data_IF_397244286499
#
_entry.id   IF_397244286499
#
_cell.length_a   1.000
_cell.length_b   1.000
_cell.length_c   1.000
_cell.angle_alpha   90.00
_cell.angle_beta   90.00
_cell.angle_gamma   90.00
#
_symmetry.space_group_name_H-M   'P 1'
#
loop_
_entity.id
_entity.type
_entity.pdbx_description
1 polymer ?
#
# COMPACT_ATOMS: atom_id res chain seq x y z
N UNK A 1 -0.74 9.18 -18.90
CA UNK A 1 -1.20 10.50 -17.64
C UNK A 1 -2.16 11.31 -18.08
N UNK A 2 -2.87 11.34 -17.02
CA UNK A 2 -4.45 11.80 -17.08
C UNK A 2 -4.30 13.24 -16.23
N UNK A 3 -3.71 14.43 -17.21
CA UNK A 3 -4.02 15.14 -17.46
C UNK A 3 -5.08 16.39 -16.86
N UNK A 4 -6.43 15.94 -16.39
CA UNK A 4 -6.80 16.32 -15.82
C UNK A 4 -7.28 15.94 -14.57
N UNK A 5 -6.75 14.96 -14.06
CA UNK A 5 -6.08 14.34 -12.46
C UNK A 5 -4.76 15.70 -11.96
N UNK A 6 -3.89 15.85 -12.91
CA UNK A 6 -2.26 16.42 -12.98
C UNK A 6 -3.06 18.03 -12.40
N UNK A 7 -4.15 18.71 -12.91
CA UNK A 7 -4.51 19.97 -12.80
C UNK A 7 -5.12 19.65 -11.44
N UNK A 8 -6.23 18.73 -11.52
CA UNK A 8 -6.41 18.34 -10.29
C UNK A 8 -5.80 18.41 -8.79
N UNK A 9 -4.50 17.83 -8.86
CA UNK A 9 -3.44 17.39 -8.03
C UNK A 9 -2.25 19.04 -7.59
N UNK A 10 -2.74 19.74 -9.05
CA UNK A 10 -2.05 20.86 -8.71
C UNK A 10 -2.61 21.96 -7.72
N UNK A 11 -3.52 21.91 -7.80
CA UNK A 11 -4.66 23.06 -7.35
C UNK A 11 -4.73 22.83 -5.55
N UNK A 12 -4.68 21.34 -5.05
CA UNK A 12 -4.74 20.49 -3.96
C UNK A 12 -3.63 20.25 -3.01
N UNK A 13 -2.34 20.30 -3.93
CA UNK A 13 -1.14 20.15 -3.44
C UNK A 13 0.24 21.18 -3.65
N UNK A 14 -0.05 22.05 -4.55
CA UNK A 14 0.68 22.77 -5.57
C UNK A 14 1.47 22.57 -6.20
N UNK A 15 2.09 23.43 -7.05
CA UNK A 15 2.68 23.20 -8.48
C UNK A 15 3.88 22.18 -8.19
N UNK A 16 4.62 22.54 -7.02
CA UNK A 16 5.86 22.04 -6.96
C UNK A 16 5.91 20.89 -6.14
N UNK A 17 4.83 20.68 -5.51
CA UNK A 17 4.54 18.92 -4.84
C UNK A 17 4.61 18.38 -6.11
N UNK A 18 3.59 18.37 -6.84
CA UNK A 18 3.07 17.56 -7.99
C UNK A 18 4.53 17.50 -9.07
N UNK A 19 5.34 18.79 -9.19
CA UNK A 19 6.54 18.60 -10.05
C UNK A 19 7.45 17.35 -9.42
N UNK A 20 7.57 17.54 -7.97
CA UNK A 20 8.03 16.66 -7.10
C UNK A 20 7.29 15.20 -7.56
N UNK A 21 6.18 14.51 -7.49
CA UNK A 21 5.47 13.75 -7.86
C UNK A 21 5.97 13.15 -8.73
N UNK A 22 6.20 13.87 -10.36
CA UNK A 22 6.03 13.55 -11.45
C UNK A 22 8.03 13.19 -11.86
N UNK A 23 8.93 13.79 -10.83
CA UNK A 23 9.89 13.47 -11.04
C UNK A 23 10.48 11.85 -9.75
N UNK A 24 9.44 11.90 -8.83
CA UNK A 24 9.25 10.77 -8.02
C UNK A 24 9.20 9.34 -9.40
N UNK A 25 8.01 9.25 -10.53
CA UNK A 25 7.92 8.43 -11.07
C UNK A 25 9.15 8.42 -12.07
N UNK A 26 9.78 9.79 -12.71
CA UNK A 26 10.63 9.43 -13.36
C UNK A 26 12.53 8.25 -12.40
N UNK A 27 12.06 8.94 -11.61
CA UNK A 27 13.00 8.05 -10.30
C UNK A 27 13.17 6.95 -10.01
N UNK A 28 11.37 6.41 -10.22
CA UNK A 28 11.32 4.88 -9.68
C UNK A 28 11.96 4.19 -11.21
N UNK A 29 11.43 4.88 -12.12
CA UNK A 29 12.00 4.18 -13.53
C UNK A 29 13.48 3.99 -13.46
N UNK A 30 14.07 5.12 -13.21
CA UNK A 30 15.48 4.96 -12.80
C UNK A 30 16.18 3.71 -12.19
N UNK A 31 15.42 3.81 -10.78
CA UNK A 31 15.71 2.53 -9.77
C UNK A 31 15.59 1.34 -10.57
N UNK A 32 15.15 1.11 -11.50
CA UNK A 32 14.20 -0.45 -12.07
C UNK A 32 15.57 -0.48 -13.55
N UNK A 33 15.61 0.91 -13.65
CA UNK A 33 16.61 0.34 -14.71
C UNK A 33 18.26 0.81 -14.38
N UNK A 34 18.78 0.67 -13.52
CA UNK A 34 19.93 0.60 -12.70
C UNK A 34 19.99 0.19 -11.73
N UNK A 35 19.30 -0.08 -11.27
CA UNK A 35 19.68 -0.74 -9.59
C UNK A 35 18.64 -2.35 -9.37
N UNK A 36 17.14 -2.37 -10.63
CA UNK A 36 16.94 -3.77 -10.56
C UNK A 36 16.28 -4.29 -9.26
N UNK A 37 15.51 -5.11 -9.90
CA UNK A 37 15.12 -6.02 -8.50
C UNK A 37 15.72 -7.57 -8.55
N UNK A 38 15.73 -7.94 -7.34
CA UNK A 38 16.13 -9.23 -7.19
C UNK A 38 15.00 -10.25 -7.35
N UNK A 39 15.87 -11.30 -7.87
CA UNK A 39 14.28 -12.17 -7.85
C UNK A 39 14.88 -13.58 -8.64
N UNK A 40 14.73 -14.90 -7.63
CA UNK A 40 14.77 -16.24 -8.35
C UNK A 40 13.80 -16.79 -8.39
N UNK A 41 12.24 -15.98 -9.08
CA UNK A 41 11.40 -17.00 -9.07
C UNK A 41 11.51 -17.19 -11.03
N UNK A 42 11.86 -18.67 -11.42
CA UNK A 42 12.08 -19.03 -12.60
C UNK A 42 11.17 -18.64 -13.95
N UNK A 43 10.09 -18.26 -13.40
CA UNK A 43 8.93 -18.12 -14.44
C UNK A 43 8.77 -16.22 -14.62
N UNK A 44 9.09 -15.49 -13.27
CA UNK A 44 9.26 -14.60 -13.36
C UNK A 44 10.42 -13.88 -14.59
N UNK A 45 11.52 -14.53 -14.24
CA UNK A 45 12.61 -14.41 -14.75
C UNK A 45 12.74 -14.77 -16.53
N UNK A 46 11.95 -15.67 -16.46
CA UNK A 46 11.81 -16.06 -18.15
C UNK A 46 10.82 -14.79 -18.38
N UNK A 47 9.84 -14.26 -18.15
CA UNK A 47 9.36 -13.01 -18.97
C UNK A 47 9.94 -11.92 -18.88
N UNK A 48 11.14 -11.78 -18.37
CA UNK A 48 11.85 -10.71 -18.53
C UNK A 48 13.07 -10.85 -19.90
N UNK A 49 13.86 -11.99 -19.77
CA UNK A 49 14.21 -13.18 -20.50
C UNK A 49 14.24 -13.01 -21.70
N UNK A 50 12.98 -12.63 -22.17
CA UNK A 50 12.85 -12.66 -23.37
C UNK A 50 12.50 -11.31 -24.20
N UNK A 51 12.74 -10.26 -23.06
CA UNK A 51 12.93 -8.98 -23.59
C UNK A 51 14.29 -8.15 -23.60
N UNK A 52 15.06 -9.02 -23.46
CA UNK A 52 16.39 -8.66 -23.82
C UNK A 52 16.82 -8.41 -25.23
N UNK A 53 16.16 -9.03 -25.92
CA UNK A 53 16.20 -9.17 -27.47
C UNK A 53 16.23 -8.13 -28.31
N UNK A 54 14.73 -7.19 -27.12
CA UNK A 54 14.39 -6.16 -27.67
C UNK A 54 15.07 -4.62 -26.85
N UNK A 55 16.20 -4.71 -25.92
CA UNK A 55 16.82 -4.19 -25.27
C UNK A 55 15.64 -3.60 -23.87
N UNK A 56 14.83 -4.11 -24.01
CA UNK A 56 13.08 -3.44 -22.43
C UNK A 56 13.46 -4.31 -21.10
N UNK A 57 14.61 -5.12 -21.33
CA UNK A 57 14.78 -5.86 -19.86
C UNK A 57 15.93 -6.26 -19.93
N UNK A 58 16.98 -6.52 -18.72
CA UNK A 58 18.03 -7.27 -18.93
C UNK A 58 17.89 -8.01 -17.63
N UNK A 59 18.27 -9.54 -17.89
CA UNK A 59 18.25 -10.46 -16.56
C UNK A 59 19.79 -10.61 -16.54
N UNK A 60 20.54 -10.07 -14.98
CA UNK A 60 21.64 -10.86 -14.45
C UNK A 60 21.88 -10.91 -13.75
N UNK A 61 22.37 -11.98 -13.22
CA UNK A 61 22.46 -12.58 -11.65
C UNK A 61 21.35 -12.34 -10.56
N UNK A 62 20.46 -13.11 -11.50
CA UNK A 62 19.38 -12.76 -10.74
C UNK A 62 18.83 -11.33 -10.16
N UNK A 63 19.24 -10.75 -11.06
CA UNK A 63 18.18 -9.46 -11.50
C UNK A 63 18.00 -8.58 -12.31
N UNK A 64 16.45 -8.13 -12.33
CA UNK A 64 15.70 -7.69 -13.01
C UNK A 64 15.74 -6.19 -13.29
N UNK A 65 16.34 -6.13 -14.73
CA UNK A 65 16.42 -4.27 -14.84
C UNK A 65 15.23 -4.03 -16.03
N UNK A 66 14.51 -3.31 -15.68
CA UNK A 66 13.03 -2.72 -16.80
C UNK A 66 13.74 -1.75 -17.07
N UNK A 67 13.93 -1.37 -18.52
CA UNK A 67 13.81 -0.02 -19.18
C UNK A 67 12.58 1.02 -19.64
N UNK A 68 12.90 2.37 -19.40
CA UNK A 68 11.60 3.26 -19.59
C UNK A 68 10.49 2.67 -20.32
N UNK A 69 10.91 2.31 -21.30
CA UNK A 69 9.62 1.73 -22.71
C UNK A 69 8.75 0.54 -22.26
N UNK A 70 9.14 -0.24 -21.30
CA UNK A 70 8.61 -1.69 -21.43
C UNK A 70 7.87 -0.98 -19.92
N UNK A 71 8.37 0.26 -18.75
CA UNK A 71 7.47 0.54 -17.84
C UNK A 71 6.32 0.89 -18.04
N UNK A 72 6.53 1.70 -19.36
CA UNK A 72 5.46 2.78 -19.75
C UNK A 72 4.18 1.98 -20.81
N UNK A 73 5.08 0.80 -21.16
CA UNK A 73 4.14 0.22 -22.22
C UNK A 73 3.24 -0.80 -20.91
N UNK A 74 3.64 -1.18 -20.23
CA UNK A 74 3.26 -1.88 -18.62
C UNK A 74 1.99 -1.32 -18.14
N UNK A 75 2.23 -0.02 -17.85
CA UNK A 75 1.22 1.14 -17.42
C UNK A 75 0.37 1.19 -18.02
N UNK A 76 0.30 1.49 -19.47
CA UNK A 76 -0.54 1.55 -20.72
C UNK A 76 -1.46 0.59 -20.75
N UNK A 77 -1.35 -0.66 -20.52
CA UNK A 77 -1.66 -1.73 -20.41
C UNK A 77 -3.18 -2.18 -19.19
N UNK A 78 -2.74 -1.35 -18.30
CA UNK A 78 -3.56 -1.73 -16.98
C UNK A 78 -4.74 -1.41 -17.23
N UNK A 79 -5.81 -1.64 -16.74
CA UNK A 79 -7.15 -1.21 -16.90
C UNK A 79 -7.36 0.00 -15.94
N UNK A 80 -7.90 1.14 -16.44
CA UNK A 80 -7.69 2.71 -15.49
C UNK A 80 -9.01 2.52 -14.16
N UNK A 81 -8.76 3.93 -13.65
CA UNK A 81 -9.56 4.12 -12.50
C UNK A 81 -11.31 3.83 -12.72
N UNK A 82 -11.47 4.03 -14.33
CA UNK A 82 -12.95 3.96 -14.57
C UNK A 82 -13.23 3.07 -14.83
N UNK A 83 -12.52 1.86 -15.19
CA UNK A 83 -13.12 0.55 -14.97
C UNK A 83 -12.84 -0.50 -13.89
N UNK A 84 -12.69 0.42 -12.34
CA UNK A 84 -12.22 -0.43 -11.41
C UNK A 84 -13.18 -0.76 -10.34
N UNK A 85 -13.69 -1.32 -9.80
CA UNK A 85 -14.88 -1.32 -9.33
C UNK A 85 -15.41 -0.74 -7.81
N UNK A 86 -13.90 0.06 -6.86
CA UNK A 86 -13.99 0.63 -6.43
C UNK A 86 -14.00 1.80 -6.41
N UNK A 87 -15.02 2.74 -5.87
CA UNK A 87 -14.95 4.13 -6.12
C UNK A 87 -13.91 5.23 -5.19
N UNK A 88 -13.54 6.25 -5.45
CA UNK A 88 -12.97 7.54 -4.98
C UNK A 88 -13.00 7.28 -3.40
N UNK A 89 -12.51 8.22 -2.61
CA UNK A 89 -12.83 8.46 -1.50
C UNK A 89 -12.84 7.14 -0.69
N UNK A 90 -12.54 5.99 -0.54
CA UNK A 90 -12.83 4.38 -0.23
C UNK A 90 -12.37 4.24 0.91
N UNK A 91 -12.63 4.67 2.33
CA UNK A 91 -12.13 3.68 3.67
C UNK A 91 -12.03 2.34 3.66
N UNK A 92 -11.66 1.40 4.14
CA UNK A 92 -11.36 0.00 4.51
C UNK A 92 -11.15 0.26 5.18
N UNK A 93 -12.07 -1.48 5.76
CA UNK A 93 -11.14 -2.20 6.83
C UNK A 93 -9.78 -2.76 6.36
N UNK A 94 -9.14 -2.89 6.91
CA UNK A 94 -8.04 -3.35 6.68
C UNK A 94 -6.37 -3.37 6.95
N UNK A 95 -5.94 -5.04 6.92
CA UNK A 95 -4.54 -4.99 8.14
C UNK A 95 -5.30 -6.35 8.42
N UNK A 96 -3.86 -7.29 9.21
CA UNK A 96 -3.99 -8.36 9.10
C UNK A 96 -3.26 -8.68 10.51
N UNK A 97 -4.05 -8.25 11.90
CA UNK A 97 -3.40 -8.41 13.27
C UNK A 97 -3.41 -9.78 13.58
N UNK A 98 -2.58 -10.19 14.12
CA UNK A 98 -2.75 -11.50 14.74
C UNK A 98 -3.68 -11.65 15.90
N UNK A 99 -3.70 -10.36 16.52
CA UNK A 99 -4.26 -10.77 17.91
C UNK A 99 -5.81 -9.44 17.81
N UNK A 100 -6.66 -10.07 18.80
CA UNK A 100 -7.71 -9.39 19.18
C UNK A 100 -7.35 -8.29 20.71
N UNK A 101 -7.36 -6.89 20.79
CA UNK A 101 -7.64 -6.63 21.67
C UNK A 101 -8.98 -6.69 22.46
N UNK A 102 -8.97 -7.28 24.05
CA UNK A 102 -9.76 -7.30 24.78
C UNK A 102 -10.25 -5.68 25.42
N UNK A 103 -11.18 -5.36 24.81
CA UNK A 103 -11.21 -3.92 25.53
C UNK A 103 -12.08 -4.01 26.95
N UNK A 104 -12.67 -4.40 27.20
CA UNK A 104 -13.29 -4.72 28.50
C UNK A 104 -11.85 -5.27 29.75
N UNK A 105 -10.89 -5.90 29.13
CA UNK A 105 -9.84 -6.45 30.32
C UNK A 105 -8.87 -5.05 29.90
N UNK A 106 -8.40 -4.39 28.95
CA UNK A 106 -7.35 -3.63 28.59
C UNK A 106 -6.40 -4.13 27.90
N UNK A 107 -6.17 -5.42 27.45
CA UNK A 107 -5.51 -6.67 27.24
C UNK A 107 -5.08 -6.86 25.92
N UNK A 108 -4.14 -7.28 25.22
CA UNK A 108 -4.03 -7.74 23.63
C UNK A 108 -3.63 -9.07 23.59
N UNK A 109 -3.50 -9.50 22.58
CA UNK A 109 -2.74 -10.66 22.26
C UNK A 109 -3.53 -12.44 22.73
N UNK A 110 -4.99 -11.75 21.87
CA UNK A 110 -6.13 -12.94 22.34
C UNK A 110 -6.23 -13.14 21.01
N UNK A 111 -6.77 -14.60 21.14
CA UNK A 111 -6.52 -15.38 19.52
C UNK A 111 -8.19 -15.05 19.17
N UNK A 112 -7.84 -14.39 17.57
CA UNK A 112 -8.94 -13.93 16.51
C UNK A 112 -9.49 -15.81 16.71
N UNK A 113 -11.01 -15.34 16.58
CA UNK A 113 -12.26 -16.19 16.65
C UNK A 113 -13.36 -15.83 15.23
N UNK A 114 -13.92 -17.31 15.57
CA UNK A 114 -14.77 -17.60 13.72
C UNK A 114 -15.94 -15.81 14.18
N UNK A 115 -16.36 -16.23 15.16
CA UNK A 115 -16.89 -15.10 15.79
C UNK A 115 -16.76 -13.34 15.45
N UNK A 116 -15.41 -13.27 15.63
CA UNK A 116 -14.49 -11.85 15.66
C UNK A 116 -15.10 -11.58 13.46
N UNK A 117 -14.10 -12.73 13.20
CA UNK A 117 -14.83 -12.19 11.86
C UNK A 117 -15.66 -12.26 11.16
N UNK A 118 -16.84 -12.90 11.83
CA UNK A 118 -18.16 -12.39 11.42
C UNK A 118 -18.38 -11.40 11.28
N UNK A 119 -18.51 -10.54 12.92
CA UNK A 119 -18.59 -9.19 13.76
C UNK A 119 -17.56 -8.43 12.84
N UNK A 120 -16.57 -8.47 11.99
CA UNK A 120 -16.01 -7.59 11.87
C UNK A 120 -16.55 -7.44 9.90
N UNK A 121 -16.87 -8.40 9.51
CA UNK A 121 -17.39 -8.56 8.11
C UNK A 121 -18.98 -7.77 8.11
N UNK A 122 -19.71 -7.99 9.19
CA UNK A 122 -20.97 -7.64 8.80
C UNK A 122 -21.52 -6.11 9.60
N UNK A 123 -20.28 -5.54 10.54
CA UNK A 123 -19.77 -4.19 10.81
C UNK A 123 -19.47 -3.51 9.31
N UNK A 124 -18.60 -4.38 8.59
CA UNK A 124 -17.94 -3.28 7.31
C UNK A 124 -19.43 -3.12 6.26
N UNK A 125 -20.09 -4.23 6.58
CA UNK A 125 -21.71 -4.48 5.27
C UNK A 125 -22.65 -3.30 5.83
N UNK A 126 -22.85 -2.58 7.28
CA UNK A 126 -23.81 -2.54 7.68
C UNK A 126 -23.20 -0.70 7.67
N UNK A 127 -22.10 -0.58 8.08
CA UNK A 127 -21.41 0.91 7.98
C UNK A 127 -21.21 2.01 6.55
N UNK A 128 -21.89 3.10 6.23
CA UNK A 128 -21.58 3.91 5.43
C UNK A 128 -20.81 4.07 4.93
N UNK A 129 -20.10 4.26 5.73
CA UNK A 129 -17.82 5.08 6.09
C UNK A 129 -17.35 3.88 5.52
N UNK A 130 -17.64 2.47 5.38
CA UNK A 130 -16.65 1.47 5.23
C UNK A 130 -17.53 1.18 3.95
N UNK A 131 -16.23 1.25 2.72
CA UNK A 131 -16.56 1.01 1.03
C UNK A 131 -15.94 -0.29 0.70
N UNK A 132 -15.12 -0.69 1.79
CA UNK A 132 -14.80 -2.21 0.96
C UNK A 132 -14.06 -2.91 2.47
N UNK A 133 -13.29 -3.90 2.58
CA UNK A 133 -13.22 -4.90 3.50
C UNK A 133 -11.56 -5.44 3.09
N UNK A 134 -10.85 -5.67 4.01
CA UNK A 134 -9.87 -6.76 4.31
C UNK A 134 -10.01 -7.94 5.15
N UNK A 135 -9.23 -8.48 5.52
CA UNK A 135 -9.15 -9.44 6.55
C UNK A 135 -9.52 -9.36 8.03
N UNK A 136 -8.55 -7.75 8.17
CA UNK A 136 -9.41 -7.55 9.84
C UNK A 136 -8.06 -8.16 10.66
N UNK A 137 -8.54 -9.45 11.24
CA UNK A 137 -7.62 -10.08 12.14
C UNK A 137 -6.86 -11.27 11.15
N UNK A 138 -6.22 -11.90 11.91
CA UNK A 138 -5.66 -13.10 11.32
C UNK A 138 -6.33 -14.67 11.74
N UNK A 139 -7.24 -15.31 11.00
CA UNK A 139 -7.44 -16.85 11.40
C UNK A 139 -6.48 -17.80 10.70
N UNK A 140 -6.48 -19.06 11.41
CA UNK A 140 -5.32 -19.61 10.97
C UNK A 140 -6.21 -21.03 9.81
N UNK A 141 -7.55 -21.31 9.63
CA UNK A 141 -8.17 -21.18 8.43
C UNK A 141 -8.29 -20.23 7.22
N UNK A 142 -7.04 -19.95 6.45
CA UNK A 142 -7.24 -18.77 5.46
C UNK A 142 -8.86 -19.28 4.45
N UNK A 143 -9.30 -20.16 4.18
CA UNK A 143 -10.13 -20.23 3.22
C UNK A 143 -11.70 -20.16 4.27
N UNK A 144 -11.18 -20.59 5.02
CA UNK A 144 -12.69 -20.43 5.49
C UNK A 144 -13.13 -19.02 6.27
N UNK A 145 -12.07 -17.77 6.38
CA UNK A 145 -11.77 -16.66 6.47
C UNK A 145 -12.47 -15.92 5.05
N UNK A 146 -11.93 -15.76 3.86
CA UNK A 146 -12.28 -16.39 2.99
C UNK A 146 -13.76 -15.77 2.69
N UNK A 147 -14.21 -17.17 3.02
CA UNK A 147 -15.75 -17.18 2.69
C UNK A 147 -16.37 -16.47 3.82
N UNK A 148 -16.74 -16.63 4.60
CA UNK A 148 -17.17 -15.69 5.88
C UNK A 148 -16.78 -14.22 5.17
N UNK A 149 -15.46 -14.09 4.87
CA UNK A 149 -15.89 -12.27 4.52
C UNK A 149 -16.55 -12.14 3.20
N UNK A 150 -16.74 -13.39 2.28
CA UNK A 150 -17.62 -13.21 0.82
C UNK A 150 -19.56 -13.36 1.17
N UNK A 151 -19.68 -13.82 2.20
CA UNK A 151 -21.10 -14.43 2.87
C UNK A 151 -21.56 -13.47 3.43
N UNK A 152 -20.77 -12.43 4.47
CA UNK A 152 -21.13 -11.26 5.31
C UNK A 152 -21.08 -10.12 4.82
N UNK A 153 -20.32 -9.98 3.67
CA UNK A 153 -19.99 -8.55 2.93
C UNK A 153 -20.05 -8.42 1.86
N UNK A 154 -20.82 -7.62 0.84
CA UNK A 154 -21.09 -7.87 -0.67
C UNK A 154 -20.02 -6.52 -0.93
N UNK A 155 -19.69 -6.02 -0.55
CA UNK A 155 -18.69 -4.61 -0.48
C UNK A 155 -17.26 -4.99 -1.08
N UNK A 156 -16.76 -4.26 -1.90
CA UNK A 156 -15.35 -4.85 -2.28
C UNK A 156 -14.41 -5.81 -1.39
N UNK A 157 -13.84 -6.33 -1.94
CA UNK A 157 -12.87 -7.47 -0.92
C UNK A 157 -11.24 -7.72 -1.22
N UNK A 158 -10.43 -7.60 -0.32
CA UNK A 158 -9.23 -8.20 -0.74
C UNK A 158 -8.69 -8.87 0.62
N UNK A 159 -8.06 -9.87 0.17
CA UNK A 159 -7.52 -11.09 0.78
C UNK A 159 -5.97 -11.46 0.30
N UNK A 160 -5.02 -11.80 1.22
CA UNK A 160 -3.72 -12.24 0.83
C UNK A 160 -3.77 -13.88 0.46
N UNK A 161 -3.34 -14.34 -0.76
CA UNK A 161 -3.78 -15.52 -1.76
C UNK A 161 -2.50 -16.02 -1.28
N UNK A 162 -1.80 -17.02 -0.30
CA UNK A 162 -0.56 -17.79 -0.86
C UNK A 162 -0.39 -19.06 -0.09
N UNK A 163 -1.78 -19.72 -1.08
CA UNK A 163 -2.03 -21.26 -1.41
C UNK A 163 -2.27 -21.58 -2.64
N UNK A 164 -2.32 -22.57 -2.89
CA UNK A 164 -3.18 -23.27 -4.43
C UNK A 164 -4.56 -23.31 -4.05
N UNK A 165 -4.89 -23.74 -3.07
CA UNK A 165 -6.24 -23.82 -2.39
C UNK A 165 -6.75 -22.37 -2.43
N UNK A 166 -6.21 -21.18 -1.60
CA UNK A 166 -6.49 -19.85 -1.42
C UNK A 166 -6.67 -19.62 -2.72
N UNK A 167 -6.03 -19.35 -4.22
CA UNK A 167 -6.02 -19.51 -5.39
C UNK A 167 -7.56 -19.46 -5.68
N UNK A 168 -7.65 -21.40 -5.61
CA UNK A 168 -8.61 -21.88 -6.44
C UNK A 168 -10.34 -21.39 -5.49
N UNK A 169 -10.06 -21.36 -4.64
CA UNK A 169 -11.29 -20.63 -3.60
C UNK A 169 -11.19 -18.98 -4.10
N UNK A 170 -10.62 -18.37 -4.29
CA UNK A 170 -10.10 -16.75 -5.06
C UNK A 170 -11.10 -16.92 -6.28
N UNK A 171 -10.65 -17.62 -7.20
CA UNK A 171 -11.50 -17.88 -8.23
C UNK A 171 -12.83 -17.24 -7.95
N UNK A 172 -13.08 -18.85 -7.87
CA UNK A 172 -14.39 -19.32 -7.16
C UNK A 172 -15.53 -17.97 -6.86
N UNK A 173 -14.96 -17.58 -5.57
CA UNK A 173 -15.38 -16.24 -5.22
C UNK A 173 -15.32 -14.97 -6.36
N UNK A 174 -14.45 -14.76 -7.16
CA UNK A 174 -14.18 -13.83 -8.43
C UNK A 174 -15.08 -13.92 -9.60
N UNK A 175 -15.72 -15.64 -9.65
CA UNK A 175 -16.29 -15.61 -10.75
C UNK A 175 -18.04 -15.61 -10.48
N UNK A 176 -18.45 -14.98 -9.32
CA UNK A 176 -19.68 -14.82 -8.75
C UNK A 176 -19.69 -13.29 -8.59
N UNK A 177 -18.62 -12.78 -7.77
CA UNK A 177 -18.61 -11.56 -7.45
C UNK A 177 -17.99 -10.22 -8.17
N UNK A 178 -16.75 -10.64 -8.79
CA UNK A 178 -16.07 -9.58 -9.59
C UNK A 178 -15.22 -8.67 -9.14
N UNK A 179 -15.27 -8.23 -7.57
CA UNK A 179 -15.58 -7.32 -6.70
C UNK A 179 -13.83 -7.65 -5.66
N UNK A 180 -13.39 -8.41 -5.83
CA UNK A 180 -12.38 -9.12 -4.93
C UNK A 180 -10.93 -8.39 -5.62
N UNK A 181 -10.14 -8.04 -4.80
CA UNK A 181 -8.67 -8.32 -4.95
C UNK A 181 -7.58 -9.22 -4.55
N UNK A 182 -7.08 -10.36 -4.85
CA UNK A 182 -6.01 -11.29 -4.24
C UNK A 182 -4.31 -10.32 -4.00
N UNK A 183 -4.01 -10.07 -2.56
CA UNK A 183 -3.20 -9.41 -2.26
C UNK A 183 -1.76 -10.06 -2.31
N UNK A 184 -0.56 -9.63 -2.46
CA UNK A 184 0.59 -10.21 -2.22
C UNK A 184 1.61 -9.05 -2.30
N UNK A 185 2.44 -9.25 -1.20
CA UNK A 185 3.49 -8.19 -0.71
C UNK A 185 4.35 -9.08 -1.63
N UNK A 186 4.57 -8.82 -2.83
CA UNK A 186 5.76 -9.61 -3.78
C UNK A 186 7.08 -9.08 -3.93
N UNK A 187 7.35 -7.67 -3.31
CA UNK A 187 8.61 -7.07 -2.41
C UNK A 187 8.84 -7.24 -0.97
N UNK A 188 10.22 -7.49 -1.05
CA UNK A 188 10.57 -6.97 0.35
C UNK A 188 11.67 -5.85 0.78
N UNK A 189 11.50 -5.03 0.81
CA UNK A 189 12.30 -3.26 0.29
C UNK A 189 13.43 -3.61 0.96
N UNK A 190 14.83 -3.44 0.50
CA UNK A 190 14.59 -2.57 -0.44
C UNK A 190 15.17 -3.75 -1.84
N UNK A 191 14.00 -3.97 -2.85
CA UNK A 191 14.54 -3.78 -3.91
C UNK A 191 14.86 -5.52 -4.27
N UNK A 192 13.83 -6.44 -3.59
CA UNK A 192 13.95 -8.14 -3.70
C UNK A 192 12.51 -8.56 -3.89
N UNK A 193 12.56 -9.67 -4.46
CA UNK A 193 11.20 -10.23 -5.10
C UNK A 193 11.00 -11.02 -3.38
N UNK A 194 9.48 -11.26 -2.62
CA UNK A 194 9.80 -11.91 -2.05
C UNK A 194 9.41 -13.06 -2.67
N UNK A 195 9.86 -14.47 -2.42
CA UNK A 195 10.36 -15.66 -2.96
C UNK A 195 9.15 -16.42 -1.71
N UNK A 196 8.53 -16.31 -1.04
CA UNK A 196 7.55 -16.95 -0.37
C UNK A 196 6.16 -16.86 -1.13
N UNK A 197 6.02 -15.81 -1.67
CA UNK A 197 4.64 -15.48 -2.39
C UNK A 197 4.64 -15.60 -3.79
N UNK A 198 5.98 -15.46 -4.59
CA UNK A 198 5.84 -14.82 -6.24
C UNK A 198 5.11 -16.01 -6.84
N UNK A 199 5.81 -17.33 -6.70
CA UNK A 199 4.89 -18.49 -7.16
C UNK A 199 3.34 -18.44 -7.24
N UNK A 200 2.57 -17.86 -6.08
CA UNK A 200 1.57 -17.64 -6.18
C UNK A 200 1.09 -16.48 -6.38
N UNK A 201 1.76 -15.05 -6.93
CA UNK A 201 1.20 -13.78 -7.91
C UNK A 201 1.33 -14.36 -9.22
N UNK A 202 2.61 -15.03 -9.40
CA UNK A 202 2.36 -15.77 -11.10
C UNK A 202 1.26 -16.56 -11.04
N UNK A 203 0.70 -17.28 -10.41
CA UNK A 203 -0.84 -18.33 -10.73
C UNK A 203 -1.65 -17.27 -10.58
N UNK A 204 -1.90 -16.56 -9.72
CA UNK A 204 -3.16 -15.61 -9.75
C UNK A 204 -3.48 -14.46 -10.92
N UNK A 205 -2.06 -14.18 -10.79
CA UNK A 205 -2.14 -13.37 -12.61
C UNK A 205 -2.66 -14.44 -13.78
N UNK A 206 -2.07 -15.70 -14.24
CA UNK A 206 -2.29 -16.18 -15.29
C UNK A 206 -3.77 -16.69 -14.86
N UNK A 207 -4.66 -16.64 -13.88
CA UNK A 207 -5.93 -17.06 -13.06
C UNK A 207 -6.32 -16.03 -13.68
N UNK A 208 -6.01 -14.29 -13.95
CA UNK A 208 -7.06 -13.13 -14.64
C UNK A 208 -7.47 -13.07 -13.37
N UNK A 209 -7.08 -13.06 -11.59
CA UNK A 209 -7.79 -12.37 -11.07
C UNK A 209 -6.53 -11.28 -10.68
N UNK A 210 -7.61 -9.68 -10.28
CA UNK A 210 -7.63 -8.80 -10.31
C UNK A 210 -5.96 -8.37 -9.01
N UNK A 211 -4.90 -8.05 -9.32
CA UNK A 211 -3.52 -8.12 -8.28
C UNK A 211 -3.32 -6.74 -7.57
N UNK A 212 -3.66 -6.92 -6.00
CA UNK A 212 -3.16 -6.03 -4.98
C UNK A 212 -1.98 -6.39 -4.67
N UNK A 213 -1.09 -5.07 -5.37
CA UNK A 213 0.21 -5.40 -5.21
C UNK A 213 1.02 -4.68 -3.75
N UNK A 214 1.31 -5.01 -3.36
CA UNK A 214 1.61 -4.61 -2.08
C UNK A 214 3.19 -4.61 -1.87
N UNK A 215 4.24 -3.16 -1.43
CA UNK A 215 5.25 -2.91 -1.28
C UNK A 215 5.39 -1.60 0.99
N UNK A 216 6.06 -2.00 1.33
CA UNK A 216 6.44 -1.10 2.40
C UNK A 216 7.48 -0.81 2.21
N UNK A 217 7.88 -0.51 1.67
CA UNK A 217 9.53 0.48 2.33
C UNK A 217 9.42 1.50 3.10
N UNK A 218 10.78 1.39 4.25
CA UNK A 218 10.49 2.20 5.65
C UNK A 218 11.52 3.48 5.55
N UNK A 219 11.50 4.49 5.17
CA UNK A 219 12.46 5.69 5.29
C UNK A 219 13.44 5.60 6.62
N UNK A 220 14.76 5.28 6.14
CA UNK A 220 15.44 5.43 7.07
C UNK A 220 15.89 3.84 7.52
N UNK A 221 15.13 3.22 7.04
CA UNK A 221 15.43 1.73 7.22
C UNK A 221 15.67 0.88 5.64
N UNK A 222 14.72 0.42 4.83
CA UNK A 222 14.68 -0.06 3.44
C UNK A 222 14.13 1.11 1.97
N UNK A 223 14.43 2.71 2.93
CA UNK A 223 14.30 3.44 1.79
C UNK A 223 14.78 5.02 1.88
N UNK A 224 15.78 5.82 1.32
CA UNK A 224 15.60 6.84 2.12
C UNK A 224 15.27 8.28 3.32
N UNK A 225 15.53 8.62 4.02
CA UNK A 225 14.60 9.49 5.00
C UNK A 225 14.09 11.00 4.42
N UNK A 226 13.38 10.82 3.25
CA UNK A 226 13.08 12.01 2.95
C UNK A 226 11.35 11.32 2.03
N UNK A 227 10.72 12.16 1.70
CA UNK A 227 9.58 12.42 0.58
C UNK A 227 9.88 11.51 -0.34
N UNK A 228 10.38 12.10 -1.07
CA UNK A 228 10.86 11.86 -2.69
C UNK A 228 11.56 10.47 -2.59
N UNK A 229 12.65 10.17 -1.98
CA UNK A 229 13.11 9.44 -2.21
C UNK A 229 12.66 7.69 -1.07
N UNK A 230 11.84 8.21 -0.81
CA UNK A 230 10.93 6.71 0.37
C UNK A 230 9.19 6.11 -0.86
N UNK A 231 9.38 7.62 -1.46
CA UNK A 231 8.16 7.17 -2.78
C UNK A 231 8.18 6.43 -3.80
N UNK A 232 9.98 6.78 -4.36
CA UNK A 232 10.60 6.21 -5.51
C UNK A 232 11.01 4.84 -5.01
N UNK A 233 11.46 4.86 -3.91
CA UNK A 233 11.50 2.96 -3.87
C UNK A 233 10.18 2.38 -3.78
N UNK A 234 9.18 3.30 -3.03
CA UNK A 234 7.60 2.52 -3.00
C UNK A 234 7.04 2.04 -4.37
N UNK A 235 7.42 3.29 -5.29
CA UNK A 235 6.51 3.02 -6.37
C UNK A 235 7.26 2.20 -7.60
N UNK A 236 9.04 2.05 -7.34
CA UNK A 236 9.58 1.26 -7.88
C UNK A 236 9.76 0.10 -7.73
N UNK A 237 8.85 -0.55 -6.41
CA UNK A 237 8.79 -1.45 -6.04
C UNK A 237 7.38 -2.40 -6.60
N UNK A 238 6.44 -1.60 -6.09
CA UNK A 238 5.17 -1.99 -7.11
C UNK A 238 5.30 -1.90 -8.32
N UNK A 239 5.93 -0.42 -8.74
CA UNK A 239 5.89 -0.61 -10.62
C UNK A 239 6.49 -2.10 -11.22
N UNK A 240 7.36 -2.72 -10.38
CA UNK A 240 8.13 -4.01 -10.72
C UNK A 240 6.71 -4.77 -10.85
N UNK A 241 6.23 -5.04 -9.83
CA UNK A 241 4.94 -6.17 -9.77
C UNK A 241 4.05 -5.70 -11.04
N UNK A 242 3.87 -4.70 -11.22
CA UNK A 242 2.92 -4.23 -12.28
C UNK A 242 3.19 -4.80 -13.57
N UNK A 243 4.70 -4.51 -14.13
CA UNK A 243 5.08 -5.17 -14.85
C UNK A 243 4.98 -6.56 -15.28
N UNK A 244 5.44 -7.13 -14.21
CA UNK A 244 5.41 -8.66 -14.25
C UNK A 244 3.86 -9.06 -13.94
N UNK A 245 2.88 -8.48 -13.73
CA UNK A 245 1.76 -8.48 -13.93
C UNK A 245 1.39 -8.47 -15.24
N UNK A 246 1.88 -7.68 -15.87
CA UNK A 246 1.12 -7.17 -17.48
C UNK A 246 2.14 -8.06 -18.36
N UNK A 247 3.44 -8.36 -18.15
CA UNK A 247 4.11 -9.59 -19.24
C UNK A 247 3.21 -10.57 -19.22
N UNK A 248 2.95 -11.43 -17.69
CA UNK A 248 2.07 -12.66 -17.37
C UNK A 248 0.55 -12.89 -18.44
N UNK A 249 -0.20 -11.48 -18.14
CA UNK A 249 -1.02 -11.57 -18.77
C UNK A 249 -1.70 -9.71 -19.02
N UNK A 250 -1.65 -9.12 -19.84
CA UNK A 250 -1.43 -7.93 -20.53
C UNK A 250 -3.21 -7.66 -20.20
N UNK A 251 -3.08 -6.58 -20.07
CA UNK A 251 -4.86 -6.45 -19.30
C UNK A 251 -5.54 -6.31 -18.05
N UNK A 252 -4.79 -7.39 -17.01
CA UNK A 252 -5.22 -7.16 -16.09
C UNK A 252 -5.09 -5.99 -15.28
N UNK A 253 -6.53 -6.30 -14.15
CA UNK A 253 -6.33 -5.42 -13.08
C UNK A 253 -5.12 -5.27 -12.09
N UNK A 254 -4.51 -3.75 -12.31
CA UNK A 254 -3.06 -4.26 -11.11
C UNK A 254 -3.68 -2.94 -10.11
N UNK A 255 -3.62 -2.91 -9.05
CA UNK A 255 -4.00 -2.48 -7.88
C UNK A 255 -2.65 -1.94 -7.34
N UNK A 256 -2.11 -0.45 -7.30
CA UNK A 256 -1.33 0.07 -6.82
C UNK A 256 -1.11 0.39 -5.20
N UNK A 257 -0.36 -1.01 -4.52
CA UNK A 257 -0.61 -0.53 -2.71
C UNK A 257 0.68 -0.77 -2.06
N UNK A 258 1.25 0.40 -2.41
CA UNK A 258 3.03 0.95 -1.63
C UNK A 258 2.23 1.83 -0.99
N UNK A 259 2.91 1.30 0.72
CA UNK A 259 2.69 2.38 1.78
C UNK A 259 3.88 2.86 2.29
N UNK A 260 4.55 3.63 1.80
CA UNK A 260 5.59 4.50 2.09
C UNK A 260 5.40 4.94 3.32
N UNK A 261 6.33 4.24 4.21
CA UNK A 261 6.40 4.65 5.70
C UNK A 261 7.24 4.79 6.52
N UNK A 262 7.59 5.19 8.07
CA UNK A 262 8.73 5.99 8.38
C UNK A 262 8.86 5.43 9.48
N UNK A 263 10.33 5.39 9.64
CA UNK A 263 10.89 4.84 10.65
C UNK A 263 11.38 6.29 11.74
N UNK A 264 10.65 5.56 13.23
CA UNK A 264 11.16 6.70 14.00
C UNK A 264 12.08 5.85 15.09
N UNK A 265 13.18 6.73 15.29
CA UNK A 265 13.95 6.44 16.13
C UNK A 265 13.84 6.20 17.70
N UNK A 266 12.69 7.56 18.06
CA UNK A 266 12.44 7.40 19.65
C UNK A 266 11.31 6.50 19.52
N UNK A 267 10.56 5.20 19.10
CA UNK A 267 10.16 4.13 18.69
C UNK A 267 10.98 2.95 18.23
N UNK A 268 12.20 3.08 18.73
CA UNK A 268 13.35 1.75 18.35
C UNK A 268 13.27 1.74 17.18
N UNK A 269 13.25 2.49 15.93
CA UNK A 269 12.74 2.45 14.76
C UNK A 269 11.51 1.53 13.96
N UNK A 270 10.75 1.39 15.09
CA UNK A 270 9.44 0.94 14.74
C UNK A 270 8.67 1.61 13.86
N UNK A 271 7.40 1.62 12.72
CA UNK A 271 7.11 2.37 11.92
C UNK A 271 6.32 3.62 12.81
N UNK A 272 6.25 4.80 12.69
CA UNK A 272 4.85 5.76 13.51
C UNK A 272 3.98 5.79 12.45
N UNK A 273 2.96 5.21 12.71
CA UNK A 273 1.72 5.13 11.71
C UNK A 273 1.19 6.46 12.22
N UNK A 274 1.01 7.56 13.56
CA UNK A 274 0.25 8.46 13.61
C UNK A 274 0.84 9.63 13.48
N UNK A 275 2.20 9.79 12.52
CA UNK A 275 2.07 11.23 12.08
C UNK A 275 1.54 11.53 10.85
N UNK A 276 1.47 12.78 10.95
CA UNK A 276 1.15 13.91 9.93
C UNK A 276 1.51 13.72 8.52
N UNK A 277 2.85 13.37 8.35
CA UNK A 277 4.34 13.13 7.31
C UNK A 277 3.77 11.03 6.96
N UNK A 278 3.37 10.57 8.44
CA UNK A 278 2.79 9.45 7.42
C UNK A 278 1.93 9.06 6.74
N UNK A 279 0.39 9.90 6.85
CA UNK A 279 -0.66 9.84 6.06
C UNK A 279 -0.41 10.90 4.99
N UNK A 280 0.36 12.16 5.10
CA UNK A 280 0.76 12.88 3.96
C UNK A 280 1.49 11.95 2.66
N UNK A 281 2.37 11.11 3.26
CA UNK A 281 3.28 10.17 2.21
C UNK A 281 2.20 9.12 1.48
N UNK A 282 1.43 8.71 2.11
CA UNK A 282 0.80 8.07 1.89
C UNK A 282 -0.28 8.86 0.71
N UNK A 283 -1.02 9.61 1.26
CA UNK A 283 -1.71 10.66 0.24
C UNK A 283 -1.04 10.88 -1.32
N UNK A 284 0.15 11.48 -0.84
CA UNK A 284 0.99 11.66 -2.09
C UNK A 284 1.29 10.56 -3.19
N UNK A 285 1.05 9.53 -2.54
CA UNK A 285 1.37 8.02 -3.01
C UNK A 285 0.57 7.68 -4.26
N UNK A 286 -0.95 8.30 -3.40
CA UNK A 286 -2.32 7.92 -4.20
C UNK A 286 -2.21 8.73 -5.27
N UNK A 287 -2.18 10.43 -5.07
CA UNK A 287 -2.19 11.24 -6.06
C UNK A 287 -1.29 10.84 -7.32
N UNK A 288 0.31 10.61 -7.02
CA UNK A 288 0.83 9.84 -8.42
C UNK A 288 -0.05 9.15 -9.18
N UNK A 289 -0.27 7.73 -8.31
CA UNK A 289 -0.96 6.85 -8.84
C UNK A 289 -2.35 7.24 -9.67
N UNK A 290 -3.19 8.74 -9.03
CA UNK A 290 -4.18 8.56 -9.69
C UNK A 290 -3.81 9.79 -11.22
N UNK A 291 -2.71 9.97 -11.06
CA UNK A 291 -2.30 10.51 -12.29
C UNK A 291 -1.68 9.97 -13.07
N UNK A 292 -1.42 8.57 -12.98
CA UNK A 292 -1.39 7.74 -13.58
C UNK A 292 -2.51 7.24 -13.98
N UNK A 293 -3.37 7.23 -13.87
CA UNK A 293 -4.49 6.72 -14.01
C UNK A 293 -4.58 4.88 -13.40
N UNK A 294 -4.38 5.11 -12.54
CA UNK A 294 -3.84 3.27 -11.73
C UNK A 294 -4.62 3.31 -10.64
N UNK A 295 -5.85 2.07 -10.27
CA UNK A 295 -5.87 1.86 -9.25
C UNK A 295 -5.43 1.50 -8.52
N UNK A 296 -5.17 2.28 -6.77
CA UNK A 296 -4.65 2.58 -6.20
C UNK A 296 -5.27 2.58 -4.57
N UNK A 297 -4.37 1.88 -3.55
CA UNK A 297 -4.84 1.65 -1.85
C UNK A 297 -3.76 1.88 -1.10
N UNK A 298 -3.49 3.05 -0.44
CA UNK A 298 -2.58 3.69 0.48
C UNK A 298 -2.88 3.33 1.99
N UNK A 299 -2.69 3.68 3.06
CA UNK A 299 -2.39 3.47 4.72
C UNK A 299 -2.53 4.99 5.16
N UNK A 300 -3.90 4.83 6.09
CA UNK A 300 -4.25 6.00 6.48
C UNK A 300 -5.33 5.99 7.97
N UNK A 301 -5.20 6.90 9.03
CA UNK A 301 -6.23 7.13 10.31
C UNK A 301 -5.63 6.07 11.09
N UNK A 302 -4.31 5.85 10.89
CA UNK A 302 -3.69 4.74 11.40
C UNK A 302 -2.94 4.89 13.06
N UNK A 303 -2.82 4.55 14.15
CA UNK A 303 -1.64 4.96 15.58
C UNK A 303 -0.95 3.65 15.77
N UNK A 304 -0.16 4.07 16.87
CA UNK A 304 0.56 3.35 17.23
C UNK A 304 0.49 2.44 18.82
N UNK A 305 -0.58 3.50 19.49
CA UNK A 305 -1.10 3.61 20.65
C UNK A 305 -1.61 2.28 20.75
N UNK A 306 -0.92 1.85 21.84
CA UNK A 306 -1.27 0.46 22.62
C UNK A 306 -2.89 -0.06 22.80
N UNK A 307 -3.85 1.22 23.44
CA UNK A 307 -4.92 1.15 23.60
C UNK A 307 -5.94 2.77 23.59
N UNK A 308 -7.10 2.36 23.37
CA UNK A 308 -7.90 2.71 22.74
C UNK A 308 -7.97 4.39 24.08
N UNK A 309 -7.17 5.21 23.30
CA UNK A 309 -6.86 6.88 24.24
C UNK A 309 -7.06 7.69 23.29
N UNK A 310 -7.04 9.12 24.18
CA UNK A 310 -7.68 10.62 23.56
C UNK A 310 -6.45 10.09 21.77
N UNK A 311 -5.57 10.24 22.41
CA UNK A 311 -4.27 10.37 21.31
C UNK A 311 -4.66 9.72 20.23
N UNK A 312 -4.89 7.73 20.14
CA UNK A 312 -5.28 7.13 19.11
C UNK A 312 -6.82 7.44 18.37
N UNK A 313 -7.15 7.87 19.01
CA UNK A 313 -8.45 9.30 18.57
C UNK A 313 -8.02 9.87 17.82
N UNK A 314 -7.52 10.88 18.15
CA UNK A 314 -6.72 12.16 17.48
C UNK A 314 -5.95 11.84 15.94
N UNK A 315 -5.33 10.89 16.30
CA UNK A 315 -4.71 9.90 15.28
C UNK A 315 -5.46 9.88 13.95
N UNK A 316 -6.54 9.03 14.47
CA UNK A 316 -7.63 8.23 13.40
C UNK A 316 -7.95 9.58 13.29
N UNK A 317 -8.65 10.62 13.32
CA UNK A 317 -9.53 11.96 12.79
C UNK A 317 -8.03 12.54 12.21
N UNK A 318 -7.39 13.10 12.41
CA UNK A 318 -6.60 13.17 11.60
C UNK A 318 -5.71 13.02 10.57
N UNK A 319 -5.91 11.62 10.56
CA UNK A 319 -5.24 10.73 9.04
C UNK A 319 -6.93 10.41 8.36
N UNK A 320 -8.17 10.46 8.61
CA UNK A 320 -9.38 10.64 7.94
C UNK A 320 -9.48 12.16 7.25
N UNK A 321 -9.36 13.31 8.44
CA UNK A 321 -9.45 14.30 7.97
C UNK A 321 -8.44 15.16 6.30
N UNK A 322 -7.16 14.71 6.82
CA UNK A 322 -6.34 14.87 6.12
C UNK A 322 -6.94 13.86 4.43
N UNK A 323 -7.24 12.74 4.51
CA UNK A 323 -7.99 12.72 3.38
C UNK A 323 -8.52 12.84 3.00
N UNK A 324 -9.72 13.49 3.63
CA UNK A 324 -10.54 14.01 3.20
C UNK A 324 -10.60 15.52 2.09
N UNK A 325 -9.23 16.33 2.90
CA UNK A 325 -8.95 17.44 2.52
C UNK A 325 -8.33 17.30 1.13
N UNK A 326 -7.27 16.51 0.79
CA UNK A 326 -6.56 16.22 -0.19
C UNK A 326 -7.04 15.17 -1.39
N UNK A 327 -7.91 14.28 -1.07
CA UNK A 327 -8.74 13.05 -1.75
C UNK A 327 -7.59 11.86 -2.09
N UNK A 328 -8.33 10.98 -2.53
CA UNK A 328 -7.56 9.44 -2.51
C UNK A 328 -8.41 8.65 -3.26
N UNK A 329 -7.30 7.24 -3.82
CA UNK A 329 -8.54 6.30 -4.26
C UNK A 329 -9.23 5.54 -2.86
N UNK A 330 -8.32 4.58 -2.38
CA UNK A 330 -8.64 3.71 -1.37
C UNK A 330 -7.65 3.98 -0.07
N UNK A 331 -8.43 4.00 1.25
CA UNK A 331 -7.29 4.10 2.17
C UNK A 331 -7.92 2.95 3.04
N UNK A 332 -6.72 2.06 3.50
CA UNK A 332 -6.78 0.87 3.93
C UNK A 332 -5.97 1.03 5.49
N UNK A 333 -6.20 0.31 6.65
CA UNK A 333 -6.21 0.08 8.20
C UNK A 333 -6.77 1.01 8.46
N UNK A 334 -7.49 2.22 8.13
CA UNK A 334 -8.20 2.88 8.99
C UNK A 334 -9.23 2.99 9.71
N UNK A 335 -9.45 1.78 10.54
CA UNK A 335 -10.52 1.25 10.95
C UNK A 335 -9.87 0.18 12.22
N UNK A 336 -10.58 0.06 13.47
CA UNK A 336 -10.17 -0.60 14.65
C UNK A 336 -8.93 -1.36 15.27
N UNK A 337 -7.76 -0.91 14.15
CA UNK A 337 -6.36 -1.15 14.80
C UNK A 337 -5.26 -0.36 15.93
N UNK A 338 -4.95 -0.88 16.76
CA UNK A 338 -3.85 -0.58 17.99
C UNK A 338 -2.55 -1.59 17.63
N UNK A 339 -1.81 -0.89 18.71
CA UNK A 339 -0.20 -1.37 18.93
C UNK A 339 0.38 -1.32 17.27
N UNK A 340 0.51 -0.82 16.90
CA UNK A 340 0.97 -1.46 15.34
C UNK A 340 0.49 -2.27 14.48
N UNK A 341 -0.97 -1.97 14.11
CA UNK A 341 -1.82 -2.86 13.73
C UNK A 341 -1.48 -4.32 14.18
N UNK A 342 -1.22 -4.51 15.80
CA UNK A 342 -1.00 -6.53 15.88
C UNK A 342 -2.52 -6.34 16.57
N UNK A 343 -2.98 -5.54 17.35
CA UNK A 343 -4.12 -5.48 17.93
C UNK A 343 -5.29 -5.18 17.20
N UNK A 344 -6.51 -6.01 17.02
CA UNK A 344 -7.77 -5.21 16.84
C UNK A 344 -8.59 -5.36 17.95
N UNK A 345 -9.17 -3.74 17.98
CA UNK A 345 -10.41 -3.53 18.92
C UNK A 345 -11.44 -3.10 18.19
N UNK A 346 -12.68 -3.98 18.77
CA UNK A 346 -14.37 -3.49 18.31
C UNK A 346 -13.95 -2.23 19.02
N UNK A 347 -14.34 -1.42 20.05
CA UNK A 347 -14.13 -0.54 20.34
C UNK A 347 -13.47 0.72 19.86
N UNK A 348 -12.61 0.69 19.47
CA UNK A 348 -11.66 1.15 18.09
C UNK A 348 -12.53 1.09 16.83
N UNK A 349 -12.92 -0.16 16.81
CA UNK A 349 -13.46 0.33 15.53
C UNK A 349 -14.72 0.57 15.26
N UNK A 350 -15.59 0.80 16.08
CA UNK A 350 -16.71 1.33 16.29
C UNK A 350 -16.56 2.99 17.01
N UNK A 351 -15.35 3.33 17.28
CA UNK A 351 -15.02 4.96 17.73
C UNK A 351 -14.56 5.14 15.95
N UNK A 352 -13.50 4.56 15.52
CA UNK A 352 -13.39 5.16 14.18
C UNK A 352 -14.28 5.33 13.31
N UNK A 353 -15.12 4.49 12.85
CA UNK A 353 -16.62 4.75 12.43
C UNK A 353 -17.32 6.12 12.73
N UNK A 354 -17.76 6.57 14.20
CA UNK A 354 -18.12 7.23 14.33
C UNK A 354 -17.37 8.63 14.17
N UNK A 355 -15.52 8.54 13.95
CA UNK A 355 -15.13 9.54 13.63
C UNK A 355 -15.31 9.65 12.34
N UNK A 356 -14.92 9.00 11.27
CA UNK A 356 -15.45 8.83 9.97
C UNK A 356 -16.63 9.60 9.64
N UNK A 357 -18.10 9.17 10.08
CA UNK A 357 -19.12 10.28 10.28
C UNK A 357 -19.47 11.46 10.45
N UNK A 358 -18.31 11.62 11.25
CA UNK A 358 -18.30 13.60 11.46
C UNK A 358 -17.11 14.02 11.14
N UNK A 359 -15.56 13.44 10.93
CA UNK A 359 -14.84 14.30 10.62
C UNK A 359 -15.01 14.79 9.26
N UNK A 360 -14.63 16.10 9.26
CA UNK A 360 -14.40 16.98 7.74
C UNK A 360 -12.92 17.06 7.48
N UNK A 361 -12.63 17.70 6.19
CA UNK A 361 -11.51 18.45 5.68
C UNK A 361 -11.02 19.48 6.35
N UNK A 362 -12.14 20.25 6.91
CA UNK A 362 -11.69 21.36 7.56
C UNK A 362 -11.20 20.64 9.44
N UNK A 363 -11.48 19.80 10.05
CA UNK A 363 -10.21 19.13 10.79
C UNK A 363 -8.65 18.91 10.63
N UNK A 364 -8.76 18.70 9.65
CA UNK A 364 -7.15 18.23 9.33
C UNK A 364 -6.09 19.49 9.19
N UNK A 365 -5.37 18.90 9.94
CA UNK A 365 -4.09 19.85 10.50
C UNK A 365 -3.58 20.87 9.06
N UNK A 366 -2.57 21.93 9.49
CA UNK A 366 -1.82 22.33 8.51
C UNK A 366 -1.00 21.93 8.06
N UNK A 367 -0.60 21.45 6.82
CA UNK A 367 0.79 20.62 6.07
C UNK A 367 1.61 21.31 5.45
N UNK A 368 2.86 21.42 5.49
CA UNK A 368 3.38 22.09 4.52
C UNK A 368 4.06 21.00 3.44
N UNK A 369 3.68 21.48 2.32
CA UNK A 369 3.76 20.28 0.97
C UNK A 369 5.43 20.14 0.92
N UNK A 370 5.75 19.05 0.79
CA UNK A 370 7.42 18.98 0.41
C UNK A 370 7.96 19.43 -1.18
N UNK A 371 8.65 19.28 -1.13
CA UNK A 371 9.21 19.69 -2.61
C UNK A 371 10.53 18.35 -2.51
N UNK A 372 10.62 18.50 -3.96
CA UNK A 372 11.86 17.76 -4.21
C UNK A 372 13.41 18.02 -3.80
N UNK A 373 13.52 16.90 -3.15
CA UNK A 373 15.02 16.69 -2.30
C UNK A 373 16.39 15.98 -3.33
N UNK A 374 17.15 16.67 -4.47
CA UNK A 374 18.20 16.21 -4.63
C UNK A 374 18.94 15.25 -3.77
N UNK A 375 18.98 15.27 -2.84
CA UNK A 375 19.61 14.66 -1.81
C UNK A 375 19.05 13.04 -1.79
N UNK A 376 17.81 12.65 -2.14
CA UNK A 376 17.06 11.64 -2.07
C UNK A 376 17.59 10.76 -2.99
N UNK A 377 17.45 11.00 -4.16
CA UNK A 377 18.24 10.13 -5.40
C UNK A 377 19.83 10.09 -5.19
N UNK A 378 20.68 11.24 -4.44
CA UNK A 378 22.14 11.22 -4.52
C UNK A 378 22.27 9.80 -3.22
N UNK A 379 21.31 9.85 -2.15
CA UNK A 379 21.51 8.67 -1.11
C UNK A 379 21.10 7.31 -1.87
N UNK A 380 19.87 7.23 -3.02
CA UNK A 380 19.73 6.20 -3.51
C UNK A 380 20.88 5.54 -4.38
N UNK A 381 21.58 6.83 -5.13
CA UNK A 381 23.22 6.16 -5.93
C UNK A 381 24.15 5.83 -5.64
N UNK A 382 24.25 6.12 -3.97
CA UNK A 382 25.44 5.55 -2.98
C UNK A 382 24.97 4.51 -2.40
N UNK A 383 23.62 4.22 -1.92
CA UNK A 383 23.19 2.95 -0.73
C UNK A 383 22.46 2.05 -1.77
N UNK A 384 22.05 2.23 -2.68
CA UNK A 384 21.51 1.09 -3.75
C UNK A 384 20.84 0.09 -3.28
N UNK A 385 20.75 -0.86 -4.09
CA UNK A 385 19.54 -2.01 -3.03
C UNK A 385 20.31 -2.08 -1.32
N UNK A 386 20.58 -1.46 -0.56
CA UNK A 386 21.44 -1.53 1.01
C UNK A 386 20.30 -1.26 1.62
N UNK A 387 20.27 -1.80 2.97
CA UNK A 387 19.69 -1.14 4.26
C UNK A 387 20.04 0.63 4.08
N UNK A 388 19.06 1.35 4.18
CA UNK A 388 19.57 2.59 4.39
C UNK A 388 19.61 3.47 6.64
N UNK A 389 19.98 2.14 7.23
CA UNK A 389 19.85 2.73 8.77
C UNK A 389 21.22 3.67 8.93
N UNK A 390 22.14 3.34 8.05
CA UNK A 390 23.79 4.06 8.51
C UNK A 390 23.81 4.79 7.32
N UNK A 391 22.52 5.62 6.28
CA UNK A 391 22.82 6.54 5.52
C UNK A 391 22.13 7.89 5.92
N UNK A 392 23.95 8.86 5.69
CA UNK A 392 23.89 9.99 6.01
C UNK A 392 22.69 10.88 5.82
N UNK A 393 22.05 10.42 4.71
CA UNK A 393 20.54 11.56 5.10
C UNK A 393 19.55 11.32 5.87
N UNK A 394 19.74 9.67 6.55
CA UNK A 394 19.02 9.86 7.27
C UNK A 394 19.25 10.33 8.86
N UNK A 395 20.37 10.23 9.26
CA UNK A 395 20.80 11.98 10.38
C UNK A 395 20.48 12.77 10.14
N UNK A 396 20.82 13.42 8.92
CA UNK A 396 20.66 14.99 8.81
C UNK A 396 19.30 15.21 8.96
N UNK A 397 18.29 14.38 8.38
CA UNK A 397 16.72 14.72 8.37
C UNK A 397 16.06 14.48 9.53
N UNK A 398 16.72 14.09 10.75
CA UNK A 398 16.24 13.06 12.17
C UNK A 398 16.00 14.82 12.86
N UNK A 399 14.28 15.10 13.02
CA UNK A 399 14.11 15.84 13.95
C UNK A 399 13.52 17.03 12.65
N UNK A 400 13.55 16.99 11.72
CA UNK A 400 13.44 18.18 10.97
C UNK A 400 12.73 17.61 9.69
N UNK A 401 12.26 16.81 9.13
CA UNK A 401 11.66 15.75 7.91
C UNK A 401 10.81 14.94 8.78
N UNK A 402 9.66 14.65 8.57
CA UNK A 402 8.72 13.63 9.16
C UNK A 402 8.50 13.93 10.48
N UNK A 403 8.27 15.42 10.84
CA UNK A 403 8.90 15.81 11.94
C UNK A 403 6.85 16.31 12.20
N UNK A 404 5.94 16.04 13.02
CA UNK A 404 4.04 16.18 13.11
C UNK A 404 3.44 15.00 13.07
#
# INVERSE_FOLDING_TARGET
MNQEQVEKSKSVLGEDTVKMLLQVHEDAIWILGNLGIGCNNLEILKQFQILEEDNQAIVYENRIYIMPDLAERCLKTVPGIAEFFAPRNSFFIGGTAPYIYDDAAGEGGLSPSLGHMIRIAKTAEKSKVIAGMGKGVKLKNEILQMNIMAEYCGKPLYFNVNSDAAIENAKAIYAKRKNIMAMFNLTRSPLQVNENVSEYFVKAVKAGLPVFISAMPLAGVSAPYCYNGVLAMTHAEVLFGICTAQLLHPGITCIHAGYPTIADPRLDYHPNFGLISHNLANILMAHLNLMLDIPTCQSAGMTHEAKLTERSMADTRMGHALCLKYGFHIMRHSFGFLRYLTDFSFAKLDTDISIAETVTPADAPEVEMPVYDERGMASVRQTGANMYKEDSLTTVNLGKIFVS
#
